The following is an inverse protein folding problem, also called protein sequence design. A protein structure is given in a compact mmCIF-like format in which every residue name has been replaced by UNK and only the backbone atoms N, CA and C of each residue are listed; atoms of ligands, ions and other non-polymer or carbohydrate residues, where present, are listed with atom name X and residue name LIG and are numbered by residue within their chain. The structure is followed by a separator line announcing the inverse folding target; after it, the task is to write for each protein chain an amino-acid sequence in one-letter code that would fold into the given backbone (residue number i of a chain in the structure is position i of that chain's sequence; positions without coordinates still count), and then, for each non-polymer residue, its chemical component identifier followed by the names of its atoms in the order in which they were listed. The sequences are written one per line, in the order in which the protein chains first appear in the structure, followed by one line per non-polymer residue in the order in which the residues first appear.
data_IF_499973524024
#
_entry.id   IF_499973524024
#
_cell.length_a   1.000
_cell.length_b   1.000
_cell.length_c   1.000
_cell.angle_alpha   90.00
_cell.angle_beta   90.00
_cell.angle_gamma   90.00
#
_symmetry.space_group_name_H-M   'P 1'
#
loop_
_entity.id
_entity.type
_entity.pdbx_description
1 polymer ?
#
# COMPACT_ATOMS: atom_id res chain seq x y z
N UNK A 1 -39.33 -34.14 -7.91
CA UNK A 1 -39.71 -33.26 -7.88
C UNK A 1 -40.02 -32.38 -6.53
N UNK A 2 -39.91 -32.39 -4.96
CA UNK A 2 -39.42 -31.47 -4.37
C UNK A 2 -38.09 -31.32 -4.12
N UNK A 3 -37.74 -31.87 -4.31
CA UNK A 3 -35.87 -31.64 -4.24
C UNK A 3 -35.28 -30.65 -5.33
N UNK A 4 -36.03 -30.87 -6.52
CA UNK A 4 -35.16 -29.61 -7.44
C UNK A 4 -35.79 -28.63 -7.35
N UNK A 5 -37.12 -28.28 -6.90
CA UNK A 5 -37.74 -26.93 -6.98
C UNK A 5 -37.06 -26.36 -5.42
N UNK A 6 -36.73 -27.07 -4.49
CA UNK A 6 -35.68 -26.29 -3.44
C UNK A 6 -34.26 -26.29 -3.87
N UNK A 7 -33.87 -26.90 -4.22
CA UNK A 7 -32.46 -26.36 -5.07
C UNK A 7 -32.30 -25.30 -5.94
N UNK A 8 -33.58 -25.26 -6.93
CA UNK A 8 -33.32 -24.36 -7.65
C UNK A 8 -33.69 -22.51 -7.54
N UNK A 9 -35.18 -22.65 -6.50
CA UNK A 9 -35.04 -21.44 -4.82
C UNK A 9 -33.55 -21.09 -4.48
N UNK A 10 -32.93 -22.25 -4.07
CA UNK A 10 -31.89 -21.66 -3.27
C UNK A 10 -30.57 -21.36 -4.09
N UNK A 11 -30.47 -21.57 -5.29
CA UNK A 11 -29.70 -21.31 -6.33
C UNK A 11 -30.00 -19.90 -6.83
N UNK A 12 -31.46 -18.96 -7.36
CA UNK A 12 -31.93 -17.76 -7.04
C UNK A 12 -31.57 -16.93 -6.07
N UNK A 13 -32.21 -17.39 -5.43
CA UNK A 13 -31.42 -16.17 -3.63
C UNK A 13 -29.89 -16.37 -3.56
N UNK A 14 -29.51 -17.05 -3.96
CA UNK A 14 -27.99 -17.21 -3.90
C UNK A 14 -27.15 -16.60 -5.37
N UNK A 15 -28.00 -16.53 -6.46
CA UNK A 15 -27.34 -15.28 -7.43
C UNK A 15 -28.42 -13.56 -7.05
N UNK A 16 -29.03 -13.48 -6.35
CA UNK A 16 -29.96 -12.23 -5.93
C UNK A 16 -28.52 -11.59 -4.91
N UNK A 17 -28.47 -12.46 -4.08
CA UNK A 17 -26.70 -12.11 -2.90
C UNK A 17 -26.10 -11.47 -3.99
N UNK A 18 -25.48 -12.43 -5.15
CA UNK A 18 -24.26 -12.35 -5.61
C UNK A 18 -24.48 -10.77 -6.36
N UNK A 19 -25.64 -10.46 -7.05
CA UNK A 19 -25.84 -9.39 -7.55
C UNK A 19 -26.08 -8.34 -6.64
N UNK A 20 -27.03 -8.35 -5.37
CA UNK A 20 -27.07 -7.33 -4.53
C UNK A 20 -25.56 -7.19 -3.80
N UNK A 21 -24.56 -7.73 -3.47
CA UNK A 21 -23.33 -7.24 -2.85
C UNK A 21 -22.63 -6.85 -4.30
N UNK A 22 -22.66 -7.05 -5.62
CA UNK A 22 -21.98 -6.39 -6.53
C UNK A 22 -22.38 -5.01 -6.77
N UNK A 23 -23.98 -4.97 -6.51
CA UNK A 23 -24.40 -3.72 -6.67
C UNK A 23 -23.83 -2.63 -5.35
N UNK A 24 -23.80 -3.37 -4.17
CA UNK A 24 -23.68 -2.52 -3.56
C UNK A 24 -21.92 -1.98 -3.04
N UNK A 25 -20.96 -3.02 -3.72
CA UNK A 25 -19.77 -2.57 -4.14
C UNK A 25 -19.75 -1.29 -4.76
N UNK A 26 -20.23 -1.45 -6.05
CA UNK A 26 -20.24 -0.69 -7.24
C UNK A 26 -20.99 1.00 -7.00
N UNK A 27 -22.37 0.38 -6.14
CA UNK A 27 -22.38 1.96 -5.55
C UNK A 27 -21.48 2.63 -4.28
N UNK A 28 -20.68 1.85 -3.53
CA UNK A 28 -19.60 2.26 -2.76
C UNK A 28 -18.80 2.65 -3.80
N UNK A 29 -18.18 2.43 -4.90
CA UNK A 29 -17.12 2.53 -5.68
C UNK A 29 -17.73 4.08 -6.47
N UNK A 30 -18.84 4.08 -6.80
CA UNK A 30 -19.46 5.08 -7.64
C UNK A 30 -19.23 6.68 -6.42
N UNK A 31 -20.07 6.00 -5.81
CA UNK A 31 -20.33 7.12 -4.43
C UNK A 31 -18.90 7.95 -3.84
N UNK A 32 -18.00 6.96 -3.86
CA UNK A 32 -16.42 7.22 -3.40
C UNK A 32 -15.28 7.62 -3.81
N UNK A 33 -15.24 6.67 -5.19
CA UNK A 33 -14.48 6.40 -6.08
C UNK A 33 -13.94 7.44 -7.72
N UNK A 34 -15.51 7.84 -7.92
CA UNK A 34 -15.84 8.60 -8.96
C UNK A 34 -15.27 10.43 -8.66
N UNK A 35 -15.31 11.01 -7.48
CA UNK A 35 -14.31 11.76 -7.10
C UNK A 35 -12.88 12.02 -7.23
N UNK A 36 -12.51 10.65 -6.83
CA UNK A 36 -11.14 10.49 -6.58
C UNK A 36 -10.24 10.20 -8.11
N UNK A 37 -11.39 9.73 -9.01
CA UNK A 37 -10.87 8.91 -10.30
C UNK A 37 -10.38 10.53 -10.91
N UNK A 38 -12.02 11.11 -10.85
CA UNK A 38 -11.57 12.77 -11.69
C UNK A 38 -10.44 13.99 -11.07
N UNK A 39 -10.07 13.48 -10.10
CA UNK A 39 -8.98 14.37 -9.55
C UNK A 39 -7.87 13.91 -10.54
N UNK A 40 -7.49 12.60 -10.03
CA UNK A 40 -6.31 11.57 -10.50
C UNK A 40 -6.30 12.08 -12.16
N UNK A 41 -7.27 12.21 -13.18
CA UNK A 41 -7.54 12.36 -14.41
C UNK A 41 -7.69 13.40 -14.53
N UNK A 42 -7.69 14.83 -13.42
CA UNK A 42 -7.81 16.02 -14.32
C UNK A 42 -5.92 16.42 -13.80
N UNK A 43 -5.32 16.06 -12.63
CA UNK A 43 -4.06 16.29 -12.68
C UNK A 43 -3.30 15.53 -14.11
N UNK A 44 -3.31 14.39 -14.35
CA UNK A 44 -2.78 13.59 -15.72
C UNK A 44 -2.62 15.03 -16.89
N UNK A 45 -4.02 15.16 -17.02
CA UNK A 45 -4.41 16.14 -17.74
C UNK A 45 -3.57 17.77 -17.62
N UNK A 46 -3.51 18.28 -16.59
CA UNK A 46 -2.86 19.21 -16.16
C UNK A 46 -1.31 18.92 -16.48
N UNK A 47 -0.74 17.95 -15.89
CA UNK A 47 0.66 17.59 -16.29
C UNK A 47 1.33 17.27 -17.54
N UNK A 48 0.29 16.72 -18.57
CA UNK A 48 0.52 16.53 -19.85
C UNK A 48 0.81 18.05 -20.68
N UNK A 49 -0.62 19.03 -20.06
CA UNK A 49 -0.65 20.22 -20.39
C UNK A 49 0.58 21.04 -20.48
N UNK A 50 1.01 21.10 -19.00
CA UNK A 50 2.41 21.72 -18.38
C UNK A 50 3.60 21.18 -19.35
N UNK A 51 3.84 19.92 -19.60
CA UNK A 51 4.95 18.68 -20.77
C UNK A 51 5.25 19.48 -21.80
N UNK A 52 4.18 19.94 -22.61
CA UNK A 52 4.47 20.57 -23.91
C UNK A 52 5.60 21.75 -24.27
N UNK A 53 6.11 21.91 -22.71
CA UNK A 53 7.05 23.34 -22.94
C UNK A 53 8.21 23.08 -22.64
N UNK A 54 9.04 22.63 -23.46
CA UNK A 54 10.45 22.19 -23.63
C UNK A 54 11.50 23.60 -23.15
N UNK A 55 11.99 23.22 -21.77
CA UNK A 55 13.19 23.96 -21.57
C UNK A 55 13.88 24.13 -20.49
N UNK A 56 15.18 24.04 -19.71
CA UNK A 56 16.15 24.65 -18.85
C UNK A 56 16.28 24.03 -17.57
N UNK A 57 17.17 23.58 -17.62
CA UNK A 57 18.13 23.74 -16.63
C UNK A 57 18.36 24.13 -15.72
N UNK A 58 19.23 24.40 -14.47
CA UNK A 58 19.59 24.89 -13.83
C UNK A 58 20.67 24.24 -12.52
N UNK A 59 21.80 23.83 -12.45
CA UNK A 59 22.31 22.98 -10.97
C UNK A 59 22.70 23.93 -10.55
N UNK A 60 23.37 24.21 -9.21
CA UNK A 60 24.77 24.61 -8.86
C UNK A 60 24.91 23.55 -7.47
N UNK A 61 25.93 21.89 -7.36
CA UNK A 61 27.35 22.89 -6.81
C UNK A 61 27.26 22.68 -5.41
N UNK A 62 28.11 22.06 -4.52
CA UNK A 62 29.10 21.32 -4.34
C UNK A 62 29.95 20.69 -3.60
N UNK A 63 30.17 19.56 -3.50
CA UNK A 63 30.98 18.57 -3.24
C UNK A 63 31.21 18.76 -1.20
N UNK A 64 31.40 17.40 -0.46
CA UNK A 64 32.20 16.07 -1.32
C UNK A 64 32.78 15.36 0.14
N UNK A 65 32.82 14.20 0.74
CA UNK A 65 33.35 12.79 1.36
C UNK A 65 33.16 13.38 2.58
N UNK A 66 33.17 11.99 3.27
CA UNK A 66 34.24 10.77 3.47
C UNK A 66 33.44 9.78 3.85
N UNK A 67 33.87 8.77 2.68
CA UNK A 67 33.80 7.13 2.49
C UNK A 67 34.21 6.57 3.77
N UNK A 68 33.93 4.84 3.42
CA UNK A 68 34.33 3.59 3.84
C UNK A 68 34.24 3.12 4.85
N UNK A 69 33.36 1.92 5.05
CA UNK A 69 33.83 0.63 4.25
C UNK A 69 33.11 -0.31 4.12
N UNK A 70 32.69 -0.70 3.03
CA UNK A 70 33.50 -2.20 2.66
C UNK A 70 32.22 -3.82 3.28
N UNK A 71 31.20 -3.74 2.35
CA UNK A 71 31.00 -5.33 3.00
C UNK A 71 30.41 -5.91 1.73
N UNK A 72 31.31 -6.80 0.83
CA UNK A 72 30.85 -7.15 0.20
C UNK A 72 29.48 -8.71 -0.06
N UNK A 73 28.50 -8.54 -0.82
CA UNK A 73 28.00 -9.44 -1.15
C UNK A 73 26.85 -9.47 -2.61
N UNK A 74 27.21 -10.69 -3.01
CA UNK A 74 26.06 -10.60 -4.54
C UNK A 74 24.80 -10.88 -4.29
N UNK A 75 24.12 -9.76 -4.09
CA UNK A 75 22.68 -10.08 -4.21
C UNK A 75 22.36 -10.81 -5.34
N UNK A 76 21.91 -12.24 -4.75
CA UNK A 76 21.17 -12.61 -5.67
C UNK A 76 20.06 -12.22 -5.86
N UNK A 77 19.83 -12.37 -7.09
CA UNK A 77 18.27 -11.91 -7.66
C UNK A 77 17.00 -12.77 -6.74
N UNK A 78 17.11 -12.34 -5.49
CA UNK A 78 15.83 -13.24 -4.60
C UNK A 78 14.73 -12.89 -5.18
N UNK A 79 14.07 -14.05 -5.94
CA UNK A 79 12.85 -13.91 -6.59
C UNK A 79 11.50 -13.38 -5.57
N UNK A 80 11.17 -12.20 -5.95
CA UNK A 80 9.35 -12.21 -5.50
C UNK A 80 8.47 -13.28 -5.42
N UNK A 81 8.49 -13.97 -4.01
CA UNK A 81 7.05 -14.95 -3.87
C UNK A 81 6.03 -14.32 -3.56
N UNK A 82 4.69 -14.82 -4.38
CA UNK A 82 3.64 -14.51 -3.87
C UNK A 82 2.82 -15.46 -3.70
N UNK A 83 3.26 -16.66 -2.74
CA UNK A 83 2.67 -17.66 -2.66
C UNK A 83 2.31 -17.13 -1.27
N UNK A 84 0.73 -17.65 -1.18
CA UNK A 84 -0.28 -17.19 -0.11
C UNK A 84 0.05 -18.08 1.19
N UNK A 85 0.56 -19.12 0.80
CA UNK A 85 1.32 -20.21 1.65
C UNK A 85 1.90 -20.06 2.77
N UNK A 86 2.36 -18.86 2.25
CA UNK A 86 4.09 -18.28 3.52
C UNK A 86 3.15 -17.07 4.07
N UNK A 87 4.07 -17.03 5.03
CA UNK A 87 3.17 -16.15 6.14
C UNK A 87 5.20 -15.50 6.58
N UNK A 88 4.82 -14.10 6.03
CA UNK A 88 6.10 -12.98 7.08
C UNK A 88 6.49 -13.51 8.35
N UNK A 89 7.87 -12.96 8.08
CA UNK A 89 8.44 -13.39 9.67
C UNK A 89 9.34 -12.24 10.29
N UNK A 90 10.28 -12.47 11.02
CA UNK A 90 11.23 -11.65 11.56
C UNK A 90 12.71 -12.01 10.28
N UNK A 91 12.85 -10.83 9.84
CA UNK A 91 13.96 -10.92 8.96
C UNK A 91 13.72 -11.06 7.72
N UNK A 92 12.15 -11.36 7.04
CA UNK A 92 12.10 -11.65 5.92
C UNK A 92 12.16 -10.19 5.39
N UNK A 93 12.52 -10.09 3.93
CA UNK A 93 12.43 -8.81 2.81
C UNK A 93 11.10 -8.64 2.34
N UNK A 94 9.98 -7.78 2.55
CA UNK A 94 9.03 -8.07 2.17
C UNK A 94 8.50 -6.87 1.37
N UNK A 95 7.95 -7.16 0.07
CA UNK A 95 7.54 -5.98 -1.18
C UNK A 95 6.05 -5.14 -0.43
N UNK A 96 5.57 -4.08 -0.06
CA UNK A 96 4.16 -3.61 0.24
C UNK A 96 4.07 -2.66 -0.40
N UNK A 97 2.98 -2.48 -0.38
CA UNK A 97 1.91 -0.92 -0.71
C UNK A 97 1.33 -0.38 0.47
N UNK A 98 1.44 0.82 0.58
CA UNK A 98 0.25 1.34 1.26
C UNK A 98 -0.32 2.78 1.04
N UNK A 99 -0.91 3.15 2.16
CA UNK A 99 -1.63 4.28 2.45
C UNK A 99 -1.92 4.50 3.72
N UNK A 100 -1.34 5.62 4.22
CA UNK A 100 -1.50 6.18 5.65
C UNK A 100 -2.31 7.68 5.46
N UNK A 101 -2.99 6.95 6.65
CA UNK A 101 -4.00 8.04 7.07
C UNK A 101 -4.27 9.07 8.45
N UNK A 102 -3.88 10.24 9.07
CA UNK A 102 -4.37 10.43 10.43
C UNK A 102 -6.05 11.08 10.00
N UNK A 103 -6.90 10.92 11.09
CA UNK A 103 -8.07 11.23 11.11
C UNK A 103 -9.14 10.52 9.68
N UNK A 104 -8.20 9.68 9.15
CA UNK A 104 -9.11 9.30 7.96
C UNK A 104 -8.83 10.46 6.50
N UNK A 105 -7.83 11.33 6.79
CA UNK A 105 -7.11 11.86 6.17
C UNK A 105 -5.85 11.65 5.62
N UNK A 106 -5.42 11.39 4.16
CA UNK A 106 -4.39 10.75 3.60
C UNK A 106 -3.08 12.16 3.81
N UNK A 107 -2.21 11.82 4.42
CA UNK A 107 -1.11 12.46 4.43
C UNK A 107 0.28 12.27 3.09
N UNK A 108 0.78 13.68 3.10
CA UNK A 108 2.50 13.43 1.93
C UNK A 108 3.30 12.56 2.70
N UNK A 109 3.40 11.77 1.70
CA UNK A 109 5.08 10.43 2.18
C UNK A 109 4.06 9.29 2.97
N UNK A 110 2.69 9.58 3.25
CA UNK A 110 2.34 8.01 3.88
C UNK A 110 1.82 7.14 2.54
N UNK A 111 1.82 7.38 1.35
CA UNK A 111 1.73 6.15 0.61
C UNK A 111 2.77 5.81 0.02
N UNK A 112 3.01 4.72 -1.04
CA UNK A 112 3.64 4.23 -2.26
C UNK A 112 2.98 4.72 -3.04
N UNK A 113 1.77 4.75 -3.47
CA UNK A 113 1.31 5.39 -4.76
C UNK A 113 0.82 3.92 -5.75
N UNK A 114 1.14 2.88 -5.08
CA UNK A 114 1.27 1.70 -5.71
C UNK A 114 2.46 1.31 -6.26
N UNK A 115 3.11 2.22 -5.88
CA UNK A 115 4.92 1.38 -6.55
C UNK A 115 5.68 0.36 -6.19
N UNK A 116 4.85 -0.12 -4.92
CA UNK A 116 5.68 -0.81 -4.05
C UNK A 116 6.89 -0.64 -3.11
N UNK A 117 7.10 -1.02 -2.00
CA UNK A 117 8.31 -0.95 -1.56
C UNK A 117 9.18 -1.61 -0.78
N UNK A 118 10.12 -1.67 -0.67
CA UNK A 118 10.77 -3.19 0.00
C UNK A 118 10.94 -2.97 1.40
N UNK A 119 10.38 -3.93 2.37
CA UNK A 119 10.74 -3.63 3.93
C UNK A 119 11.65 -4.60 4.67
N UNK A 120 12.45 -4.86 5.43
CA UNK A 120 12.57 -6.09 6.17
C UNK A 120 11.81 -5.95 7.42
N UNK A 121 11.27 -7.16 7.64
CA UNK A 121 11.04 -7.25 9.08
C UNK A 121 11.74 -7.24 10.16
N UNK A 122 11.73 -6.06 11.56
CA UNK A 122 12.52 -6.54 12.21
C UNK A 122 13.86 -5.45 12.16
N UNK A 123 13.40 -4.59 10.99
CA UNK A 123 14.41 -3.30 10.58
C UNK A 123 14.68 -2.43 11.65
N UNK A 124 13.40 -1.94 12.59
CA UNK A 124 13.17 -0.59 12.99
C UNK A 124 13.03 0.52 11.97
N UNK A 125 12.96 0.28 10.95
CA UNK A 125 13.07 1.48 9.90
C UNK A 125 11.94 2.23 9.79
N UNK A 126 10.85 1.39 9.95
CA UNK A 126 9.52 2.17 10.65
C UNK A 126 8.90 2.84 11.50
N UNK A 127 8.17 3.33 11.63
CA UNK A 127 7.60 3.65 13.42
C UNK A 127 6.99 2.04 13.86
N UNK A 128 7.36 2.06 15.48
CA UNK A 128 7.10 1.13 16.29
C UNK A 128 6.15 0.48 15.87
N UNK A 129 5.53 -0.65 16.14
CA UNK A 129 4.82 -1.21 16.31
C UNK A 129 3.99 -1.72 14.83
N UNK A 130 4.37 -0.70 13.75
CA UNK A 130 4.45 -1.12 12.10
C UNK A 130 4.84 -2.63 11.59
N UNK A 131 6.07 -2.99 11.85
CA UNK A 131 6.50 -4.16 11.15
C UNK A 131 5.94 -5.32 12.08
N UNK A 132 5.55 -4.98 12.98
CA UNK A 132 5.26 -6.36 14.19
C UNK A 132 3.59 -7.02 13.85
N UNK A 133 2.76 -6.00 13.36
CA UNK A 133 1.67 -6.00 12.75
C UNK A 133 1.51 -6.90 11.44
N UNK A 134 2.62 -6.71 10.78
CA UNK A 134 2.83 -7.36 9.45
C UNK A 134 2.86 -8.85 9.47
N UNK A 135 3.47 -9.32 10.92
CA UNK A 135 4.17 -10.75 11.13
C UNK A 135 2.87 -11.67 11.13
N UNK A 136 3.11 -12.58 10.31
CA UNK A 136 1.76 -13.96 10.30
C UNK A 136 1.08 -13.63 8.96
N UNK A 137 0.71 -12.43 7.85
CA UNK A 137 0.54 -12.47 6.95
C UNK A 137 0.61 -13.21 6.15
N UNK A 138 -0.41 -13.06 5.26
CA UNK A 138 0.38 -13.30 3.37
C UNK A 138 0.02 -13.00 2.41
N UNK A 139 1.50 -12.94 1.47
CA UNK A 139 1.19 -12.29 -0.10
C UNK A 139 -0.39 -12.39 -0.68
N UNK A 140 -0.21 -11.01 -0.69
CA UNK A 140 -2.19 -10.58 -1.46
C UNK A 140 -3.02 -10.15 -0.56
N UNK A 141 -2.59 -10.07 0.81
CA UNK A 141 -3.32 -9.63 1.88
C UNK A 141 -3.05 -8.23 2.47
N UNK A 142 -4.59 -7.01 2.81
CA UNK A 142 -4.53 -6.09 3.04
C UNK A 142 -4.75 -6.25 4.53
N UNK A 143 -4.01 -5.54 5.31
CA UNK A 143 -3.42 -5.31 6.69
C UNK A 143 -4.33 -4.47 6.76
N UNK A 144 -4.60 -3.33 7.89
CA UNK A 144 -4.86 -2.64 8.70
C UNK A 144 -4.48 -2.18 9.89
N UNK A 145 -2.91 -1.55 10.10
CA UNK A 145 -1.90 -1.42 10.69
C UNK A 145 -1.87 0.44 11.35
N UNK A 146 -2.34 0.10 12.42
CA UNK A 146 -2.41 1.40 13.49
C UNK A 146 -1.57 1.77 14.66
N UNK A 147 -0.54 2.52 14.08
CA UNK A 147 0.18 3.14 14.70
C UNK A 147 -0.01 4.52 15.52
N UNK A 148 0.87 5.07 16.08
CA UNK A 148 1.38 6.30 17.17
C UNK A 148 2.80 6.80 16.39
N UNK A 149 2.76 7.76 15.53
CA UNK A 149 4.04 8.78 15.58
C UNK A 149 4.71 9.07 16.64
N UNK A 150 5.96 9.15 16.87
CA UNK A 150 6.78 10.26 17.63
C UNK A 150 6.49 11.41 18.17
N UNK A 151 6.53 11.92 19.31
CA UNK A 151 6.65 13.37 19.78
C UNK A 151 6.84 13.88 18.55
N UNK A 152 8.17 13.47 18.42
CA UNK A 152 9.83 13.82 17.94
C UNK A 152 10.28 13.43 16.35
N UNK A 153 9.20 12.84 15.81
CA UNK A 153 9.21 12.50 14.04
C UNK A 153 9.72 13.62 12.92
N UNK A 154 9.68 14.80 13.43
CA UNK A 154 10.31 15.71 12.71
C UNK A 154 9.06 16.48 11.63
N UNK A 155 7.92 16.44 11.81
CA UNK A 155 6.57 16.45 10.50
C UNK A 155 5.92 16.88 12.35
N UNK A 156 5.13 18.20 11.91
CA UNK A 156 4.72 19.05 13.31
C UNK A 156 3.12 18.33 12.88
N UNK A 157 2.52 18.24 11.84
CA UNK A 157 0.92 17.38 11.28
C UNK A 157 0.98 15.86 11.82
N UNK A 158 2.46 15.18 12.12
CA UNK A 158 2.12 13.52 12.46
C UNK A 158 2.99 13.74 13.87
N UNK A 159 3.44 14.37 14.26
CA UNK A 159 4.32 14.45 15.85
C UNK A 159 3.13 13.70 16.87
N UNK A 160 2.98 12.72 17.38
CA UNK A 160 2.29 12.21 18.27
C UNK A 160 0.86 12.00 18.06
N UNK A 161 0.86 11.49 16.75
CA UNK A 161 -0.74 11.44 16.05
C UNK A 161 -0.89 9.80 16.00
N UNK A 162 -1.88 9.38 16.12
CA UNK A 162 -2.51 8.20 15.87
C UNK A 162 -3.00 8.30 13.89
N UNK A 163 -2.48 7.18 13.56
CA UNK A 163 -2.27 6.82 11.83
C UNK A 163 -3.16 5.48 11.58
N UNK A 164 -3.29 5.53 10.84
CA UNK A 164 -4.03 4.06 9.88
C UNK A 164 -3.42 3.42 9.06
N UNK A 165 -2.83 2.98 8.99
CA UNK A 165 -1.63 2.44 7.43
C UNK A 165 -2.85 1.27 6.86
N UNK A 166 -3.35 1.51 5.41
CA UNK A 166 -3.54 0.43 4.92
C UNK A 166 -2.54 -0.48 4.30
N UNK A 167 -2.08 -1.76 4.47
CA UNK A 167 -0.70 -2.13 4.04
C UNK A 167 -1.42 -3.28 3.12
N UNK A 168 -1.10 -3.53 1.92
CA UNK A 168 -0.98 -4.90 1.10
C UNK A 168 0.16 -5.72 1.18
N UNK A 169 0.67 -6.31 1.16
CA UNK A 169 1.84 -7.07 0.88
C UNK A 169 1.60 -7.93 -0.33
N UNK A 170 2.59 -7.33 -1.37
CA UNK A 170 2.77 -7.96 -2.61
C UNK A 170 3.25 -9.14 -2.97
N UNK A 171 4.17 -9.51 -1.77
CA UNK A 171 5.32 -10.69 -1.85
C UNK A 171 6.29 -10.34 -0.83
N UNK A 172 7.15 -12.28 -0.01
CA UNK A 172 8.28 -12.02 0.17
C UNK A 172 9.06 -12.46 -0.34
N UNK A 173 10.14 -11.67 -0.37
CA UNK A 173 11.92 -12.28 -1.55
C UNK A 173 12.11 -13.79 -0.53
N UNK A 174 12.70 -14.71 -1.38
CA UNK A 174 13.24 -15.78 -1.57
C UNK A 174 14.28 -15.73 -1.98
#
# INVERSE_FOLDING_TARGET
MKKENRKLAQERRAEERRIMEQRKKLKKYLAFGLPVAALIILIIVLAVYNSNGNSSSKENDTSESSTSSTGNNATESTGLSTDESLAVKNGDTVSIDYIGSVDGVEFDGGSTKGNGTDLVIGSNTYIDDFEEQLIGHHPGETVDVNVTFPENYGKDNLNGKDALFKVTINGIYQ
#
